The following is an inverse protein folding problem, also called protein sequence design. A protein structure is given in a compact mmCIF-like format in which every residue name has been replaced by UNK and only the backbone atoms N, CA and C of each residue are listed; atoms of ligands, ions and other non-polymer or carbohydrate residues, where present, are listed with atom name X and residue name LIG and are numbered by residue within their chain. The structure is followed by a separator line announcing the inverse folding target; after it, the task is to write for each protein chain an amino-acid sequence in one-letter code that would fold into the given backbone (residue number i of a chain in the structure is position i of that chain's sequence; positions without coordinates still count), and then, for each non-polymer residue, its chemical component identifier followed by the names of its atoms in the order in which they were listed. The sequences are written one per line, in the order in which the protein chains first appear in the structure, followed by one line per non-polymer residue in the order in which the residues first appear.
data_IF_304371698579
#
_entry.id   IF_304371698579
#
_cell.length_a   1.000
_cell.length_b   1.000
_cell.length_c   1.000
_cell.angle_alpha   90.00
_cell.angle_beta   90.00
_cell.angle_gamma   90.00
#
_symmetry.space_group_name_H-M   'P 1'
#
loop_
_entity.id
_entity.type
_entity.pdbx_description
1 polymer ?
#
# COMPACT_ATOMS: atom_id res chain seq x y z
N UNK A 1 -7.86 1.11 -17.13
CA UNK A 1 -8.90 0.61 -16.06
C UNK A 1 -9.40 1.76 -14.96
N UNK A 2 -10.14 1.72 -14.88
CA UNK A 2 -11.36 2.86 -13.78
C UNK A 2 -10.69 1.98 -12.41
N UNK A 3 -9.79 2.43 -11.63
CA UNK A 3 -9.73 1.87 -10.18
C UNK A 3 -10.76 2.54 -9.00
N UNK A 4 -11.93 1.67 -8.10
CA UNK A 4 -11.99 2.07 -6.84
C UNK A 4 -11.18 2.45 -6.06
N UNK A 5 -11.18 3.47 -4.97
CA UNK A 5 -10.35 2.88 -3.64
C UNK A 5 -10.36 1.53 -3.11
N UNK A 6 -11.52 0.82 -2.93
CA UNK A 6 -11.76 -0.58 -2.75
C UNK A 6 -10.70 -1.39 -3.31
N UNK A 7 -10.91 -1.36 -5.16
CA UNK A 7 -9.95 -2.28 -5.56
C UNK A 7 -8.11 -2.29 -4.96
N UNK A 8 -8.13 -0.71 -5.17
CA UNK A 8 -6.44 -0.48 -4.37
C UNK A 8 -6.57 -0.84 -2.96
N UNK A 9 -7.37 -0.77 -1.99
CA UNK A 9 -7.07 -1.51 -0.62
C UNK A 9 -6.90 -2.93 -0.73
N UNK A 10 -7.68 -3.28 -1.87
CA UNK A 10 -7.69 -4.96 -1.94
C UNK A 10 -6.68 -5.55 -2.53
N UNK A 11 -6.18 -4.58 -3.56
CA UNK A 11 -4.52 -4.72 -4.52
C UNK A 11 -2.96 -4.54 -2.68
N UNK A 12 -3.49 -3.59 -1.85
CA UNK A 12 -2.67 -3.23 -1.08
C UNK A 12 -2.69 -4.68 -0.09
N UNK A 13 -3.49 -4.67 0.17
CA UNK A 13 -3.41 -6.46 1.30
C UNK A 13 -2.93 -7.42 0.64
N UNK A 14 -3.56 -7.61 -0.76
CA UNK A 14 -2.85 -9.22 -1.58
C UNK A 14 -1.42 -8.75 -1.57
N UNK A 15 -0.66 -8.11 -2.07
CA UNK A 15 0.81 -7.48 -2.36
C UNK A 15 1.26 -7.54 -0.52
N UNK A 16 1.20 -6.94 0.33
CA UNK A 16 1.13 -7.17 1.73
C UNK A 16 1.22 -8.76 1.52
N UNK A 17 0.74 -9.56 1.68
CA UNK A 17 -0.09 -10.64 1.87
C UNK A 17 1.21 -11.70 1.01
N UNK A 18 1.17 -11.31 -0.43
CA UNK A 18 1.94 -12.16 -1.29
C UNK A 18 3.91 -11.84 -0.60
N UNK A 19 4.28 -10.83 -0.41
CA UNK A 19 5.21 -10.69 0.26
C UNK A 19 5.64 -11.20 1.42
N UNK A 20 5.00 -10.82 2.51
CA UNK A 20 4.93 -11.08 3.69
C UNK A 20 4.34 -11.91 4.52
N UNK A 21 3.64 -12.91 3.90
CA UNK A 21 2.09 -14.01 4.33
C UNK A 21 1.23 -13.33 5.67
N UNK A 22 1.66 -12.04 6.17
CA UNK A 22 0.52 -11.50 7.18
C UNK A 22 -0.22 -11.00 6.31
N UNK A 23 -1.59 -11.50 7.03
CA UNK A 23 -3.00 -10.64 6.50
C UNK A 23 -3.18 -9.00 7.41
N UNK A 24 -3.63 -8.67 6.61
CA UNK A 24 -3.74 -6.84 7.05
C UNK A 24 -6.01 -6.84 6.71
N UNK A 25 -6.43 -7.16 8.06
CA UNK A 25 -8.07 -6.64 7.82
C UNK A 25 -8.61 -5.44 7.94
N UNK A 26 -7.55 -4.61 8.42
CA UNK A 26 -8.53 -3.39 8.41
C UNK A 26 -7.94 -2.12 8.00
N UNK A 27 -8.74 -1.33 7.05
CA UNK A 27 -8.40 0.09 6.69
C UNK A 27 -7.62 1.08 7.22
N UNK A 28 -7.99 1.16 8.79
CA UNK A 28 -6.89 2.28 9.65
C UNK A 28 -5.46 1.33 10.15
N UNK A 29 -5.25 -0.01 9.74
CA UNK A 29 -3.72 -0.69 9.35
C UNK A 29 -3.00 0.08 9.46
N UNK A 30 -1.88 0.33 9.78
CA UNK A 30 -0.81 1.25 9.60
C UNK A 30 0.29 -0.23 9.13
N UNK A 31 0.53 -0.15 8.13
CA UNK A 31 1.63 -1.13 7.88
C UNK A 31 3.09 -0.77 8.60
N UNK A 32 3.48 0.37 8.68
CA UNK A 32 4.15 0.17 9.68
C UNK A 32 4.47 -0.24 11.05
N UNK A 33 2.98 -0.32 11.37
CA UNK A 33 3.02 -0.73 12.94
C UNK A 33 3.44 -2.18 13.21
N UNK A 34 4.40 -2.53 14.35
CA UNK A 34 5.38 -3.13 14.87
C UNK A 34 4.46 -4.59 14.96
N UNK A 35 3.20 -4.20 15.37
CA UNK A 35 2.38 -5.33 15.51
C UNK A 35 1.93 -6.52 14.38
N UNK A 36 1.95 -5.32 13.71
CA UNK A 36 1.69 -6.00 12.02
C UNK A 36 2.76 -7.45 12.12
N UNK A 37 4.04 -7.09 12.37
CA UNK A 37 5.36 -8.00 12.06
C UNK A 37 6.03 -7.63 10.74
N UNK A 38 5.42 -6.98 9.71
CA UNK A 38 6.29 -6.38 8.32
C UNK A 38 7.55 -5.82 8.46
N UNK A 39 8.37 -6.16 8.16
CA UNK A 39 10.14 -5.95 7.88
C UNK A 39 9.81 -4.79 7.20
N UNK A 40 11.28 -3.55 7.37
CA UNK A 40 11.48 -2.34 6.67
C UNK A 40 11.88 -2.40 5.25
N UNK A 41 12.29 -4.00 5.29
CA UNK A 41 13.15 -3.85 4.22
C UNK A 41 11.71 -4.80 2.88
N UNK A 42 10.48 -5.46 3.49
CA UNK A 42 9.57 -6.04 2.60
C UNK A 42 8.87 -4.63 1.92
N UNK A 43 8.82 -3.36 2.55
CA UNK A 43 8.13 -2.29 1.78
C UNK A 43 9.01 -2.08 0.64
N UNK A 44 10.28 -2.69 0.09
CA UNK A 44 10.89 -2.70 -1.13
C UNK A 44 10.37 -3.68 -2.16
N UNK A 45 10.10 -4.67 -1.64
CA UNK A 45 9.29 -5.34 -2.88
C UNK A 45 7.56 -5.31 -2.63
N UNK A 46 6.90 -4.73 -2.06
CA UNK A 46 5.60 -4.05 -2.08
C UNK A 46 5.36 -3.10 -3.03
N UNK A 47 6.20 -1.82 -2.98
CA UNK A 47 6.05 -0.77 -3.92
C UNK A 47 6.23 -1.40 -5.22
N UNK A 48 7.26 -2.43 -5.55
CA UNK A 48 7.75 -2.55 -6.99
C UNK A 48 6.86 -3.45 -7.22
N UNK A 49 5.69 -4.60 -6.76
CA UNK A 49 4.92 -5.39 -7.08
C UNK A 49 3.81 -4.31 -7.31
N UNK A 50 3.25 -3.17 -6.48
CA UNK A 50 2.39 -1.94 -6.59
C UNK A 50 2.62 -1.12 -8.03
N UNK A 51 3.85 -0.87 -8.03
CA UNK A 51 4.31 -0.30 -9.04
C UNK A 51 4.19 -0.95 -10.98
N UNK A 52 4.29 -2.40 -11.02
CA UNK A 52 4.20 -2.84 -11.63
C UNK A 52 2.77 -2.98 -12.03
N UNK A 53 2.03 -3.36 -11.25
CA UNK A 53 0.28 -3.64 -11.29
C UNK A 53 0.17 -2.23 -11.98
N UNK A 54 0.11 -1.35 -11.64
CA UNK A 54 -0.33 0.02 -11.41
C UNK A 54 0.00 0.71 -12.33
N UNK A 55 1.41 0.37 -13.12
CA UNK A 55 2.12 1.24 -14.01
C UNK A 55 1.92 2.89 -13.49
N UNK A 56 2.61 2.58 -12.05
CA UNK A 56 2.68 4.54 -11.71
C UNK A 56 3.94 4.27 -10.84
N UNK A 57 4.88 5.70 -10.45
CA UNK A 57 5.67 5.32 -9.58
C UNK A 57 5.02 5.25 -7.72
N UNK A 58 4.43 4.48 -8.05
CA UNK A 58 3.60 3.85 -6.77
C UNK A 58 4.23 4.93 -5.47
N UNK A 59 5.98 4.34 -4.57
CA UNK A 59 6.47 5.09 -4.00
C UNK A 59 6.57 6.34 -3.67
N UNK A 60 5.94 7.81 -4.87
CA UNK A 60 5.69 8.97 -5.00
C UNK A 60 4.80 9.16 -3.98
N UNK A 61 3.77 8.63 -3.42
CA UNK A 61 2.93 8.38 -2.47
C UNK A 61 3.59 9.60 -1.23
N UNK A 62 4.50 8.59 -0.94
CA UNK A 62 5.47 8.61 0.07
C UNK A 62 5.87 10.29 0.16
N UNK A 63 6.06 11.08 -1.07
CA UNK A 63 6.55 12.45 -1.03
C UNK A 63 5.75 13.57 -0.34
N UNK A 64 6.60 14.22 0.70
CA UNK A 64 5.93 15.24 1.82
C UNK A 64 4.43 14.52 2.76
N UNK A 65 4.67 13.47 2.78
CA UNK A 65 3.26 12.85 3.76
C UNK A 65 3.87 12.10 5.43
N UNK A 66 3.36 12.46 5.66
CA UNK A 66 3.45 11.36 7.17
C UNK A 66 3.76 10.22 7.18
N UNK A 67 3.90 9.03 8.00
CA UNK A 67 3.47 7.75 8.48
C UNK A 67 2.50 7.51 8.47
N UNK A 68 1.46 7.94 8.41
CA UNK A 68 0.25 7.88 8.67
C UNK A 68 -0.33 7.80 6.81
N UNK A 69 0.50 7.77 5.80
CA UNK A 69 0.42 7.29 4.65
C UNK A 69 -0.06 6.05 4.43
N UNK A 70 0.46 5.31 4.67
CA UNK A 70 0.95 3.80 5.37
C UNK A 70 -0.35 3.36 5.82
N UNK A 71 -1.54 3.72 6.53
CA UNK A 71 -2.76 3.66 6.30
C UNK A 71 -3.08 2.70 5.50
N UNK A 72 -3.71 1.24 5.35
CA UNK A 72 -4.37 0.83 3.86
C UNK A 72 -5.18 1.60 3.29
N UNK A 73 -6.29 2.45 4.37
CA UNK A 73 -7.53 3.59 3.62
C UNK A 73 -6.63 4.90 3.03
N UNK A 74 -5.32 5.05 3.55
CA UNK A 74 -5.08 6.43 3.61
C UNK A 74 -4.11 6.10 1.72
N UNK A 75 -3.26 4.99 2.07
CA UNK A 75 -2.58 4.31 0.64
C UNK A 75 -3.57 4.32 -0.35
N UNK A 76 -4.61 3.29 -0.46
CA UNK A 76 -5.44 3.38 -1.08
C UNK A 76 -6.04 4.86 -2.07
N UNK A 77 -6.24 5.84 -1.13
CA UNK A 77 -6.81 6.97 -1.55
C UNK A 77 -5.55 8.47 -2.41
N UNK A 78 -4.44 8.04 -1.87
CA UNK A 78 -3.24 8.46 -2.58
C UNK A 78 -2.91 7.94 -3.97
N UNK A 79 -3.10 6.53 -3.90
CA UNK A 79 -2.83 5.72 -4.65
C UNK A 79 -3.82 6.12 -6.38
N UNK A 80 -4.86 6.23 -5.60
CA UNK A 80 -6.38 6.88 -6.72
C UNK A 80 -5.83 7.89 -6.96
N UNK A 81 -5.26 9.18 -6.45
CA UNK A 81 -4.90 10.54 -7.09
C UNK A 81 -3.93 10.14 -7.96
N UNK A 82 -2.90 9.43 -7.56
CA UNK A 82 -1.90 9.09 -8.45
C UNK A 82 -2.32 8.45 -9.67
N UNK A 83 -3.64 7.77 -10.09
CA UNK A 83 -3.59 7.31 -11.04
C UNK A 83 -5.19 8.46 -11.85
N UNK A 84 -5.35 9.57 -11.55
CA UNK A 84 -5.93 10.42 -12.20
C UNK A 84 -5.27 11.51 -12.78
#
# INVERSE_FOLDING_TARGET
MKYEKSDLAALIRKTVYEVTQIKVDGGKTNLLDTATGIRPADFLYIFDLLEKELHIPAADILIGHSYRIMEVDAMSEALLELLE
#
